data_IF_229733871764
#
_entry.id   IF_229733871764
#
_cell.length_a   1.000
_cell.length_b   1.000
_cell.length_c   1.000
_cell.angle_alpha   90.00
_cell.angle_beta   90.00
_cell.angle_gamma   90.00
#
_symmetry.space_group_name_H-M   'P 1'
#
loop_
_entity.id
_entity.type
_entity.pdbx_description
1 polymer ?
#
# COMPACT_ATOMS: atom_id res chain seq x y z
N UNK A 1 -31.80 6.66 -36.22
CA UNK A 1 -30.52 5.97 -35.74
C UNK A 1 -30.55 6.44 -34.45
N UNK A 2 -30.51 5.71 -33.71
CA UNK A 2 -30.70 6.79 -31.92
C UNK A 2 -29.11 6.68 -31.83
N UNK A 3 -29.04 7.86 -31.51
CA UNK A 3 -27.32 7.94 -30.84
C UNK A 3 -27.55 7.35 -29.43
N UNK A 4 -26.40 6.26 -29.93
CA UNK A 4 -26.12 5.91 -27.92
C UNK A 4 -25.62 6.64 -27.19
N UNK A 5 -26.21 7.59 -26.71
CA UNK A 5 -25.46 8.20 -25.74
C UNK A 5 -24.93 7.53 -24.70
N UNK A 6 -23.77 7.05 -24.65
CA UNK A 6 -22.72 6.57 -24.37
C UNK A 6 -22.41 7.34 -22.62
N UNK A 7 -22.44 7.16 -21.31
CA UNK A 7 -22.07 7.55 -20.46
C UNK A 7 -20.52 7.32 -20.90
N UNK A 8 -19.51 8.10 -20.42
CA UNK A 8 -18.27 7.66 -20.84
C UNK A 8 -17.70 6.74 -19.37
N UNK A 9 -18.41 6.70 -18.40
CA UNK A 9 -18.05 6.39 -16.85
C UNK A 9 -18.00 4.37 -17.57
N UNK A 10 -19.75 4.31 -18.36
CA UNK A 10 -19.95 2.96 -18.42
C UNK A 10 -19.06 2.41 -19.48
N UNK A 11 -18.99 3.28 -20.34
CA UNK A 11 -17.56 2.46 -21.24
C UNK A 11 -16.27 2.55 -21.07
N UNK A 12 -16.16 2.96 -20.73
CA UNK A 12 -14.22 2.66 -19.14
C UNK A 12 -14.68 1.62 -18.48
N UNK A 13 -15.66 1.25 -17.43
CA UNK A 13 -15.94 0.38 -16.86
C UNK A 13 -15.92 -0.82 -17.74
N UNK A 14 -16.93 -1.35 -18.87
CA UNK A 14 -16.68 -2.26 -19.58
C UNK A 14 -15.52 -2.62 -20.03
N UNK A 15 -14.78 -1.94 -20.36
CA UNK A 15 -13.19 -2.02 -21.13
C UNK A 15 -12.40 -2.51 -20.10
N UNK A 16 -12.37 -1.68 -19.30
CA UNK A 16 -11.49 -2.40 -17.92
C UNK A 16 -11.85 -3.93 -17.59
N UNK A 17 -13.30 -4.01 -17.49
CA UNK A 17 -14.23 -5.70 -16.93
C UNK A 17 -13.72 -6.18 -18.14
N UNK A 18 -13.30 -6.50 -19.30
CA UNK A 18 -13.50 -6.91 -20.29
C UNK A 18 -11.60 -7.43 -20.48
N UNK A 19 -10.90 -6.01 -19.96
CA UNK A 19 -9.19 -6.10 -20.60
C UNK A 19 -9.02 -7.57 -19.08
N UNK A 20 -9.70 -7.31 -17.89
CA UNK A 20 -9.56 -7.83 -16.79
C UNK A 20 -10.56 -8.92 -15.80
N UNK A 21 -10.59 -10.24 -16.66
CA UNK A 21 -11.66 -11.05 -16.17
C UNK A 21 -11.82 -11.34 -14.97
N UNK A 22 -10.87 -11.81 -14.61
CA UNK A 22 -11.21 -11.70 -13.08
C UNK A 22 -11.05 -10.64 -11.87
N UNK A 23 -11.42 -9.13 -12.93
CA UNK A 23 -11.78 -8.43 -11.78
C UNK A 23 -13.31 -8.25 -11.34
N UNK A 24 -13.98 -7.61 -10.34
CA UNK A 24 -15.00 -7.78 -9.07
C UNK A 24 -15.73 -6.59 -10.18
N UNK A 25 -16.57 -6.63 -10.87
CA UNK A 25 -17.10 -5.92 -11.53
C UNK A 25 -18.38 -5.27 -9.92
N UNK A 26 -18.46 -5.52 -9.06
CA UNK A 26 -18.94 -5.05 -7.88
C UNK A 26 -18.17 -4.56 -7.06
N UNK A 27 -16.95 -4.82 -7.16
CA UNK A 27 -15.79 -3.89 -6.74
C UNK A 27 -15.21 -2.63 -7.01
N UNK A 28 -15.04 -2.99 -8.15
CA UNK A 28 -14.78 -1.65 -9.67
C UNK A 28 -15.67 -0.75 -9.24
N UNK A 29 -17.51 -1.09 -9.53
CA UNK A 29 -18.32 0.30 -9.33
C UNK A 29 -18.83 0.76 -8.19
N UNK A 30 -18.34 -0.08 -6.87
CA UNK A 30 -18.83 0.11 -5.23
C UNK A 30 -18.05 -0.37 -4.62
N UNK A 31 -16.76 -0.28 -4.79
CA UNK A 31 -15.50 -0.44 -4.10
C UNK A 31 -15.83 -1.31 -2.75
N UNK A 32 -17.03 -2.41 -2.58
CA UNK A 32 -16.96 -3.45 -2.05
C UNK A 32 -16.98 -4.67 -2.54
N UNK A 33 -16.93 -5.80 -1.52
CA UNK A 33 -16.04 -7.06 -1.88
C UNK A 33 -14.44 -6.91 -1.99
N UNK A 34 -14.21 -8.34 -2.43
CA UNK A 34 -12.97 -8.55 -3.00
C UNK A 34 -12.87 -8.01 -4.33
N UNK A 35 -11.38 -7.50 -4.73
CA UNK A 35 -10.69 -6.75 -5.64
C UNK A 35 -10.91 -8.01 -6.54
N UNK A 36 -10.59 -9.33 -6.25
CA UNK A 36 -10.13 -10.12 -7.75
C UNK A 36 -11.18 -11.64 -7.14
N UNK A 37 -11.92 -12.09 -8.30
CA UNK A 37 -12.89 -13.29 -7.78
C UNK A 37 -11.96 -14.45 -8.18
N UNK A 38 -12.31 -15.16 -7.22
CA UNK A 38 -11.22 -16.57 -7.20
C UNK A 38 -11.67 -17.52 -8.45
N UNK A 39 -11.23 -17.15 -9.54
CA UNK A 39 -11.45 -18.03 -10.71
C UNK A 39 -10.64 -19.03 -10.25
N UNK A 40 -10.99 -20.39 -10.51
CA UNK A 40 -9.66 -21.40 -9.81
C UNK A 40 -9.56 -21.95 -11.96
N UNK A 41 -8.66 -21.51 -11.73
CA UNK A 41 -7.90 -21.31 -13.55
C UNK A 41 -8.56 -20.63 -14.14
N UNK A 42 -8.33 -20.17 -15.01
CA UNK A 42 -7.78 -20.12 -16.36
C UNK A 42 -6.82 -19.27 -16.36
N UNK A 43 -5.16 -19.83 -16.41
CA UNK A 43 -3.81 -18.97 -16.45
C UNK A 43 -3.85 -19.16 -18.06
N UNK A 44 -3.53 -17.24 -18.37
CA UNK A 44 -3.14 -16.92 -19.35
C UNK A 44 -2.29 -17.54 -19.79
N UNK A 45 -1.85 -18.27 -20.36
CA UNK A 45 -1.47 -18.83 -21.69
C UNK A 45 -0.33 -17.61 -21.72
N UNK A 46 0.83 -17.80 -20.93
CA UNK A 46 1.82 -16.74 -21.21
C UNK A 46 2.16 -16.01 -22.88
N UNK A 47 1.19 -15.32 -23.14
CA UNK A 47 1.69 -14.44 -24.55
C UNK A 47 3.07 -14.36 -24.73
N UNK A 48 3.84 -14.86 -25.95
CA UNK A 48 4.91 -15.08 -26.10
C UNK A 48 5.77 -13.17 -26.18
N UNK A 49 7.04 -13.53 -24.84
CA UNK A 49 7.28 -12.10 -24.44
C UNK A 49 7.86 -11.84 -25.65
N UNK A 50 7.41 -10.73 -26.22
CA UNK A 50 7.58 -10.15 -27.06
C UNK A 50 8.46 -9.09 -26.66
N UNK A 51 10.06 -9.96 -26.31
CA UNK A 51 11.54 -9.38 -26.39
C UNK A 51 11.98 -8.24 -27.42
N UNK A 52 11.14 -6.65 -26.69
CA UNK A 52 11.62 -5.31 -27.70
C UNK A 52 10.90 -4.14 -26.70
N UNK A 53 11.51 -3.92 -25.61
CA UNK A 53 11.62 -2.65 -25.46
C UNK A 53 10.64 -1.84 -25.35
N UNK A 54 10.09 -2.42 -24.32
CA UNK A 54 9.28 -1.32 -23.45
C UNK A 54 10.03 -0.98 -22.76
N UNK A 55 10.62 0.72 -22.35
CA UNK A 55 11.83 1.40 -21.36
C UNK A 55 10.36 1.28 -20.24
N UNK A 56 10.06 0.52 -19.47
CA UNK A 56 9.54 0.60 -18.08
C UNK A 56 10.44 1.69 -17.56
N UNK A 57 9.51 2.75 -17.48
CA UNK A 57 10.51 3.51 -16.41
C UNK A 57 10.18 3.37 -15.22
N UNK A 58 11.67 2.38 -14.79
CA UNK A 58 11.82 2.51 -13.37
C UNK A 58 12.46 3.84 -13.43
N UNK A 59 12.56 4.75 -12.95
CA UNK A 59 13.01 5.45 -11.78
C UNK A 59 12.34 4.98 -10.28
N UNK A 60 13.64 4.26 -9.61
CA UNK A 60 13.38 4.35 -8.47
C UNK A 60 12.90 5.93 -7.94
N UNK A 61 11.73 6.41 -7.92
CA UNK A 61 11.36 7.55 -7.21
C UNK A 61 11.67 7.36 -6.06
N UNK A 62 12.93 8.38 -5.80
CA UNK A 62 13.08 8.74 -4.19
C UNK A 62 11.89 9.01 -4.09
N UNK A 63 11.04 8.62 -3.02
CA UNK A 63 9.97 8.95 -2.77
C UNK A 63 10.81 10.37 -1.61
N UNK A 64 10.49 10.97 -1.35
CA UNK A 64 10.93 12.34 -0.83
C UNK A 64 10.55 12.31 0.81
N UNK A 65 9.10 12.27 0.85
CA UNK A 65 8.43 12.21 1.58
C UNK A 65 9.20 10.50 2.45
N UNK A 66 9.81 9.90 2.40
CA UNK A 66 10.40 8.93 2.52
C UNK A 66 11.49 9.67 3.64
N UNK A 67 12.34 10.32 2.90
CA UNK A 67 13.39 10.75 3.47
C UNK A 67 13.00 11.25 4.98
N UNK A 68 12.12 12.39 4.74
CA UNK A 68 11.92 13.39 5.66
C UNK A 68 10.79 12.14 6.95
N UNK A 69 9.72 11.05 6.59
CA UNK A 69 9.74 10.20 7.37
C UNK A 69 11.09 9.39 8.36
N UNK A 70 12.21 9.21 7.47
CA UNK A 70 12.89 8.41 8.25
C UNK A 70 13.68 9.21 9.17
N UNK A 71 13.90 10.59 8.72
CA UNK A 71 14.65 11.62 9.84
C UNK A 71 13.60 11.47 10.98
N UNK A 72 12.03 11.93 10.63
CA UNK A 72 11.64 11.46 11.90
C UNK A 72 11.33 9.99 12.87
N UNK A 73 11.65 9.14 12.47
CA UNK A 73 11.31 7.96 13.18
C UNK A 73 12.96 7.68 13.57
N UNK A 74 13.88 8.11 13.48
CA UNK A 74 15.30 8.04 13.74
C UNK A 74 14.97 9.11 15.20
N UNK A 75 14.52 10.76 14.80
CA UNK A 75 14.47 11.68 16.26
C UNK A 75 13.08 10.76 17.21
N UNK A 76 11.99 10.22 16.29
CA UNK A 76 11.22 8.85 17.57
C UNK A 76 12.30 8.48 18.38
N UNK A 77 12.53 7.21 17.54
CA UNK A 77 14.06 5.98 18.23
C UNK A 77 14.85 6.77 19.77
N UNK A 78 15.40 7.88 19.04
CA UNK A 78 16.46 8.84 20.06
C UNK A 78 15.36 9.34 21.02
N UNK A 79 14.35 9.90 21.21
CA UNK A 79 13.27 10.20 21.92
C UNK A 79 12.99 9.02 22.76
N UNK A 80 12.31 7.87 22.33
CA UNK A 80 12.06 6.76 23.28
C UNK A 80 13.15 6.04 23.81
N UNK A 81 14.44 5.73 22.97
CA UNK A 81 16.01 5.67 24.16
C UNK A 81 15.93 6.49 25.23
N UNK A 82 15.70 7.69 24.93
CA UNK A 82 16.07 8.49 26.26
C UNK A 82 15.15 8.84 27.88
N UNK A 83 13.53 8.27 26.97
CA UNK A 83 12.56 7.74 27.77
C UNK A 83 12.73 6.64 28.70
N UNK A 84 13.37 5.42 28.18
CA UNK A 84 13.31 4.35 28.36
C UNK A 84 14.76 4.77 29.55
N UNK A 85 15.75 5.04 29.34
CA UNK A 85 16.75 5.25 30.32
C UNK A 85 16.25 6.23 31.88
N UNK A 86 15.70 7.54 31.04
CA UNK A 86 14.72 8.06 32.26
C UNK A 86 14.25 7.30 33.67
N UNK A 87 12.98 6.29 32.55
CA UNK A 87 12.42 5.37 33.53
C UNK A 87 13.10 4.92 34.36
N UNK A 88 13.81 3.57 33.59
CA UNK A 88 14.74 2.88 34.11
C UNK A 88 15.69 3.33 35.27
N UNK A 89 16.29 4.82 35.30
CA UNK A 89 17.02 5.21 36.77
C UNK A 89 15.58 5.56 37.85
N UNK A 90 14.62 6.06 37.29
CA UNK A 90 13.84 6.59 38.44
C UNK A 90 13.06 5.09 39.23
N UNK A 91 12.64 4.14 38.23
CA UNK A 91 12.21 2.82 39.06
C UNK A 91 13.52 2.48 39.75
N UNK A 92 14.80 2.40 39.44
CA UNK A 92 16.22 2.29 41.06
C UNK A 92 15.86 3.38 41.92
N UNK A 93 15.51 4.05 41.70
CA UNK A 93 15.43 5.50 42.70
C UNK A 93 14.29 5.46 43.41
N UNK A 94 13.42 5.22 42.88
CA UNK A 94 12.20 4.94 43.34
C UNK A 94 12.41 3.33 44.87
N UNK A 95 13.22 2.28 44.10
CA UNK A 95 13.58 1.22 45.21
C UNK A 95 14.35 1.25 45.89
N UNK A 96 15.19 2.24 45.52
CA UNK A 96 16.37 2.71 46.61
C UNK A 96 15.26 3.60 47.74
N UNK A 97 14.33 4.16 47.54
CA UNK A 97 14.22 5.43 48.40
C UNK A 97 12.91 4.28 49.61
N UNK A 98 12.35 3.46 48.77
CA UNK A 98 11.52 2.31 49.68
C UNK A 98 12.10 1.08 50.70
N UNK A 99 13.29 0.62 50.23
CA UNK A 99 14.58 0.16 50.79
C UNK A 99 15.34 1.06 51.94
N UNK A 100 14.62 2.43 51.81
CA UNK A 100 15.44 3.62 53.18
C UNK A 100 14.46 3.94 53.79
N UNK A 101 12.91 3.81 53.45
CA UNK A 101 12.04 4.42 54.03
C UNK A 101 11.71 3.31 55.30
#
# INVERSE_FOLDING_TARGET
MAKKGGNIGTEIAEKILLYYENLNPDWLLTGRGEMLRDIKHAEPELSPIIKDTIPYPEPKKKCLSCEEKEKVIIAYNETINSLKQTVSIQNELIEYLKRHE
#
